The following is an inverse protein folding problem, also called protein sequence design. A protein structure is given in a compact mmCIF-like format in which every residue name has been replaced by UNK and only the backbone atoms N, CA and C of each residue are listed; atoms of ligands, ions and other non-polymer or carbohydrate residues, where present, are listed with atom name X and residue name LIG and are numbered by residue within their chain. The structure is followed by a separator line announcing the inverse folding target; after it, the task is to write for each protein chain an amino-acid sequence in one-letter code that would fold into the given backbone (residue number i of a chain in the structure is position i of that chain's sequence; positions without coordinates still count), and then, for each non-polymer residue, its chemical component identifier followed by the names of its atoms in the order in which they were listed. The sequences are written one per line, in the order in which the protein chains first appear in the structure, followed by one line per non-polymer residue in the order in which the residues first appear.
data_IF_381932894178
#
_entry.id   IF_381932894178
#
_cell.length_a   1.000
_cell.length_b   1.000
_cell.length_c   1.000
_cell.angle_alpha   90.00
_cell.angle_beta   90.00
_cell.angle_gamma   90.00
#
_symmetry.space_group_name_H-M   'P 1'
#
loop_
_entity.id
_entity.type
_entity.pdbx_description
1 polymer ?
#
# COMPACT_ATOMS: atom_id res chain seq x y z
N UNK A 1 9.60 7.32 -0.21
CA UNK A 1 7.72 8.23 -0.37
C UNK A 1 7.00 7.99 -2.25
N UNK A 2 6.31 7.33 -2.17
CA UNK A 2 5.63 7.28 -3.42
C UNK A 2 4.53 8.17 -3.77
N UNK A 3 3.99 7.94 -4.79
CA UNK A 3 2.67 9.22 -4.87
C UNK A 3 1.69 7.69 -6.13
N UNK A 4 2.21 7.01 -7.00
CA UNK A 4 1.63 6.09 -7.51
C UNK A 4 2.24 4.77 -7.65
N UNK A 5 1.88 3.71 -7.94
CA UNK A 5 1.97 2.12 -7.72
C UNK A 5 3.22 2.15 -8.58
N UNK A 6 3.53 2.67 -9.58
CA UNK A 6 4.66 2.70 -10.94
C UNK A 6 5.99 2.93 -10.35
N UNK A 7 5.75 4.03 -8.97
CA UNK A 7 7.17 4.09 -8.47
C UNK A 7 7.88 3.15 -7.69
N UNK A 8 6.77 1.75 -7.44
CA UNK A 8 7.01 1.18 -6.39
C UNK A 8 7.31 -0.20 -6.83
N UNK A 9 8.34 -1.08 -6.70
CA UNK A 9 8.61 -2.44 -6.98
C UNK A 9 7.27 -3.66 -7.43
N UNK A 10 7.76 -4.60 -8.02
CA UNK A 10 6.96 -5.67 -8.22
C UNK A 10 6.58 -6.02 -6.62
N UNK A 11 4.68 -6.64 -6.55
CA UNK A 11 4.59 -6.96 -5.40
C UNK A 11 4.29 -5.81 -3.86
N UNK A 12 4.22 -4.69 -4.42
CA UNK A 12 4.10 -3.82 -3.81
C UNK A 12 3.17 -2.14 -4.27
N UNK A 13 2.37 -1.70 -3.38
CA UNK A 13 1.70 -0.88 -3.83
C UNK A 13 2.18 0.76 -2.97
N UNK A 14 1.65 1.63 -3.75
CA UNK A 14 1.98 2.71 -2.87
C UNK A 14 0.41 3.35 -2.09
N UNK A 15 0.84 3.00 -0.80
CA UNK A 15 0.01 3.10 0.27
C UNK A 15 0.08 4.01 1.18
N UNK A 16 -1.06 4.72 1.75
CA UNK A 16 -1.21 5.93 2.98
C UNK A 16 -1.03 4.84 4.56
N UNK A 17 0.13 5.95 4.86
CA UNK A 17 0.14 5.24 6.65
C UNK A 17 -0.91 5.43 7.03
N UNK A 18 -1.29 4.22 8.16
CA UNK A 18 -2.24 4.49 8.99
C UNK A 18 -2.04 5.54 10.15
N UNK A 19 -0.61 5.39 10.60
CA UNK A 19 0.24 6.34 11.54
C UNK A 19 0.53 7.52 11.74
N UNK A 20 0.70 7.73 10.66
CA UNK A 20 1.47 8.99 10.29
C UNK A 20 0.69 9.91 8.81
N UNK A 21 -0.02 10.45 9.18
CA UNK A 21 -0.83 11.42 8.09
C UNK A 21 0.00 12.04 7.03
N UNK A 22 -0.40 12.26 5.91
CA UNK A 22 0.43 12.54 4.87
C UNK A 22 1.79 11.66 4.50
N UNK A 23 1.62 10.57 4.91
CA UNK A 23 3.31 9.82 4.46
C UNK A 23 2.30 8.86 3.28
N UNK A 24 2.84 8.51 2.74
CA UNK A 24 3.14 7.42 1.48
C UNK A 24 4.22 6.53 1.33
N UNK A 25 3.85 5.44 1.13
CA UNK A 25 4.87 4.55 1.26
C UNK A 25 4.86 3.33 0.51
N UNK A 26 5.76 2.80 0.07
CA UNK A 26 5.58 1.34 -0.90
C UNK A 26 5.70 0.18 0.15
N UNK A 27 4.60 -0.41 0.04
CA UNK A 27 3.74 -1.41 1.11
C UNK A 27 3.56 -3.28 0.22
N UNK A 28 4.23 -3.94 0.96
CA UNK A 28 3.68 -5.22 0.42
C UNK A 28 2.12 -5.07 -0.14
N UNK A 29 1.77 -6.09 -0.94
CA UNK A 29 0.40 -6.29 -1.60
C UNK A 29 0.11 -7.27 -0.29
N UNK A 30 -1.12 -7.78 0.43
CA UNK A 30 -1.80 -8.41 1.13
C UNK A 30 -1.64 -9.74 0.36
N UNK A 31 -1.94 -11.19 1.78
CA UNK A 31 -1.80 -12.21 1.19
C UNK A 31 -3.06 -12.64 1.70
N UNK A 32 -3.31 -13.63 0.83
CA UNK A 32 -4.65 -14.63 1.43
C UNK A 32 -4.98 -14.79 2.90
N UNK A 33 -6.14 -14.54 3.46
CA UNK A 33 -6.42 -14.27 5.18
C UNK A 33 -5.70 -13.44 6.00
N UNK A 34 -5.08 -12.57 5.26
CA UNK A 34 -4.39 -11.29 5.95
C UNK A 34 -5.68 -10.34 5.57
N UNK A 35 -5.69 -9.03 7.04
CA UNK A 35 -6.85 -8.28 6.73
C UNK A 35 -6.84 -7.30 6.01
N UNK A 36 -7.53 -6.60 5.19
CA UNK A 36 -7.24 -6.04 4.30
C UNK A 36 -8.73 -4.49 4.57
N UNK A 37 -8.23 -3.32 4.14
CA UNK A 37 -9.42 -2.27 4.05
C UNK A 37 -10.23 -2.73 2.88
N UNK A 38 -11.27 -2.97 2.95
CA UNK A 38 -12.06 -3.51 2.05
C UNK A 38 -12.50 -2.01 0.82
N UNK A 39 -11.83 -1.26 0.79
CA UNK A 39 -11.60 0.11 -0.38
C UNK A 39 -10.71 -0.22 -1.11
N UNK A 40 -9.76 -1.33 -0.43
CA UNK A 40 -7.84 -1.55 -0.76
C UNK A 40 -8.43 -2.97 -2.06
N UNK A 41 -8.06 -2.77 -3.50
CA UNK A 41 -7.95 -3.76 -4.40
C UNK A 41 -6.74 -3.42 -4.70
N UNK A 42 -6.80 -4.94 -5.33
CA UNK A 42 -5.11 -5.29 -6.28
C UNK A 42 -5.21 -5.04 -7.73
#
# INVERSE_FOLDING_TARGET
ACERDVQCGPDTCCAVSLWLRGLRLCTPLGQEGEQCHPGSHK
#
